data_IF_014019305018
#
_entry.id   IF_014019305018
#
_cell.length_a   1.000
_cell.length_b   1.000
_cell.length_c   1.000
_cell.angle_alpha   90.00
_cell.angle_beta   90.00
_cell.angle_gamma   90.00
#
_symmetry.space_group_name_H-M   'P 1'
#
loop_
_entity.id
_entity.type
_entity.pdbx_description
1 polymer ?
#
# COMPACT_ATOMS: atom_id res chain seq x y z
N UNK A 1 0.54 -7.61 -6.77
CA UNK A 1 0.70 -8.59 -5.99
C UNK A 1 -1.10 -8.45 -5.37
N UNK A 2 -1.51 -9.16 -4.11
CA UNK A 2 -3.17 -8.45 -3.34
C UNK A 2 -2.42 -8.20 -2.08
N UNK A 3 -3.54 -7.55 -1.37
CA UNK A 3 -3.28 -6.79 -0.41
C UNK A 3 -3.86 -8.73 0.57
N UNK A 4 -2.84 -8.77 1.56
CA UNK A 4 -2.84 -9.24 2.90
C UNK A 4 -4.16 -8.71 3.64
N UNK A 5 -3.84 -7.51 4.29
CA UNK A 5 -4.22 -7.21 5.37
C UNK A 5 -3.92 -5.43 5.53
N UNK A 6 -5.29 -4.63 6.02
CA UNK A 6 -5.38 -3.39 6.01
C UNK A 6 -5.88 -3.16 7.38
N UNK A 7 -4.69 -1.55 7.73
CA UNK A 7 -5.35 -1.04 8.96
C UNK A 7 -4.93 0.26 8.76
N UNK A 8 -6.40 1.30 9.00
CA UNK A 8 -6.92 2.42 8.80
C UNK A 8 -6.45 3.11 9.91
N UNK A 9 -5.90 4.42 10.18
CA UNK A 9 -5.92 5.24 10.84
C UNK A 9 -6.75 6.29 10.51
N UNK A 10 -6.47 7.82 11.30
CA UNK A 10 -7.31 8.83 11.52
C UNK A 10 -6.96 9.72 10.08
N UNK A 11 -6.22 9.50 9.52
CA UNK A 11 -5.65 10.24 8.34
C UNK A 11 -5.00 9.78 7.37
N UNK A 12 -4.82 7.98 7.37
CA UNK A 12 -3.97 7.08 6.57
C UNK A 12 -4.50 5.65 6.63
N UNK A 13 -3.93 5.20 5.18
CA UNK A 13 -4.37 3.47 5.32
C UNK A 13 -2.61 2.93 4.85
N UNK A 14 -2.17 2.18 5.90
CA UNK A 14 -1.03 0.70 6.12
C UNK A 14 -1.92 -0.12 5.37
N UNK A 15 -1.44 -0.44 4.01
CA UNK A 15 -1.98 -1.75 3.26
C UNK A 15 -0.43 -2.82 3.60
N UNK A 16 -1.01 -4.36 4.02
CA UNK A 16 0.02 -5.10 3.82
C UNK A 16 -0.15 -6.11 2.53
N UNK A 17 0.59 -6.70 1.91
CA UNK A 17 0.40 -7.18 0.80
C UNK A 17 1.07 -8.88 1.31
N UNK A 18 0.59 -9.63 0.27
CA UNK A 18 1.01 -10.96 0.11
C UNK A 18 2.81 -10.95 -0.53
N UNK A 19 3.03 -10.23 -1.20
CA UNK A 19 4.48 -10.38 -1.86
C UNK A 19 5.65 -9.33 -0.92
N UNK A 20 6.65 -9.51 -1.33
CA UNK A 20 7.38 -8.39 -0.82
C UNK A 20 7.54 -7.29 -1.47
N UNK A 21 7.45 -5.97 -1.57
CA UNK A 21 7.33 -5.07 -1.64
C UNK A 21 8.86 -4.53 -3.01
N UNK A 22 8.30 -3.97 -3.70
CA UNK A 22 9.48 -3.21 -4.28
C UNK A 22 10.58 -2.66 -3.73
N UNK A 23 11.69 -2.09 -3.91
CA UNK A 23 13.24 -1.38 -3.31
C UNK A 23 12.57 0.12 -3.88
N UNK A 24 12.59 1.03 -3.01
CA UNK A 24 12.66 2.36 -3.23
C UNK A 24 10.83 3.05 -3.46
N UNK A 25 10.23 2.59 -2.91
CA UNK A 25 8.56 2.86 -2.97
C UNK A 25 8.29 3.95 -2.72
N UNK A 26 8.93 4.47 -1.76
CA UNK A 26 8.92 6.23 -0.85
C UNK A 26 8.05 6.97 -2.31
N UNK A 27 6.92 7.45 -2.19
CA UNK A 27 7.05 8.54 -3.01
C UNK A 27 6.48 8.39 -4.27
N UNK A 28 6.31 6.82 -4.76
CA UNK A 28 5.88 6.28 -5.84
C UNK A 28 4.64 6.35 -6.19
N UNK A 29 3.75 5.88 -6.93
CA UNK A 29 2.61 6.02 -7.12
C UNK A 29 2.12 3.84 -7.24
N UNK A 30 1.00 3.71 -6.87
CA UNK A 30 0.54 2.28 -6.64
C UNK A 30 -0.86 2.09 -7.09
N UNK A 31 -1.50 1.18 -7.73
CA UNK A 31 -2.96 1.28 -8.60
C UNK A 31 -3.57 0.14 -7.65
N UNK A 32 -4.78 0.35 -6.91
CA UNK A 32 -5.73 -0.19 -6.08
C UNK A 32 -7.31 0.07 -6.91
N UNK A 33 -7.71 -1.17 -7.34
CA UNK A 33 -9.01 -1.31 -7.99
C UNK A 33 -9.27 0.15 -8.74
N UNK A 34 -7.98 0.13 -9.97
CA UNK A 34 -8.15 1.43 -10.89
C UNK A 34 -7.59 3.25 -10.68
N UNK A 35 -7.82 2.96 -9.22
CA UNK A 35 -7.28 4.45 -8.75
C UNK A 35 -5.77 4.50 -8.04
N UNK A 36 -5.04 5.53 -8.52
CA UNK A 36 -4.07 5.62 -7.98
C UNK A 36 -3.38 6.63 -6.77
N UNK A 37 -2.48 5.83 -5.79
CA UNK A 37 -2.60 6.60 -4.91
C UNK A 37 -0.76 7.01 -4.74
N UNK A 38 -0.68 8.02 -3.74
CA UNK A 38 0.83 8.27 -3.41
C UNK A 38 1.52 7.30 -2.32
N UNK A 39 2.27 6.36 -2.33
CA UNK A 39 3.01 5.73 -0.96
C UNK A 39 3.43 6.78 -0.31
N UNK A 40 2.96 7.02 0.84
CA UNK A 40 3.83 8.23 1.69
C UNK A 40 4.53 7.57 3.07
N UNK A 41 4.38 6.24 3.06
CA UNK A 41 5.25 5.64 4.30
C UNK A 41 5.79 3.99 3.71
N UNK A 42 6.86 3.67 4.05
CA UNK A 42 7.52 2.36 4.05
C UNK A 42 7.92 1.89 5.43
N UNK A 43 7.47 1.26 6.45
CA UNK A 43 8.49 0.99 7.20
C UNK A 43 9.69 0.37 7.15
N UNK A 44 10.49 0.66 8.15
CA UNK A 44 12.22 0.15 7.92
C UNK A 44 13.00 -1.21 8.12
N UNK A 45 11.82 -2.17 9.03
CA UNK A 45 11.67 -3.56 9.52
C UNK A 45 10.73 -4.78 9.01
N UNK A 46 10.14 -3.53 7.57
CA UNK A 46 8.91 -4.72 7.19
C UNK A 46 8.97 -4.19 5.56
N UNK A 47 8.88 -5.37 5.01
CA UNK A 47 9.04 -5.11 3.39
C UNK A 47 8.14 -5.80 2.49
N UNK A 48 6.62 -5.50 3.80
CA UNK A 48 5.30 -6.30 2.86
C UNK A 48 4.44 -5.06 3.13
N UNK A 49 5.04 -4.06 3.57
CA UNK A 49 4.15 -3.44 4.22
C UNK A 49 4.19 -1.57 3.73
N UNK A 50 2.77 -0.64 3.18
CA UNK A 50 3.50 0.62 2.55
C UNK A 50 2.49 1.11 3.41
N UNK A 51 2.23 2.52 3.30
CA UNK A 51 1.77 3.56 3.99
C UNK A 51 0.91 4.82 2.84
N UNK A 52 -0.48 4.84 2.49
CA UNK A 52 -0.78 6.11 1.88
C UNK A 52 -1.62 6.87 2.96
N UNK A 53 -1.60 8.69 2.53
CA UNK A 53 -2.24 9.52 3.46
C UNK A 53 -3.74 9.67 2.75
N UNK A 54 -4.19 8.82 3.07
CA UNK A 54 -5.75 8.96 1.96
C UNK A 54 -6.63 7.49 3.32
N UNK A 55 -7.97 8.23 3.67
CA UNK A 55 -8.52 7.08 4.46
C UNK A 55 -9.84 6.09 3.38
N UNK A 56 -9.10 4.75 3.27
CA UNK A 56 -9.18 3.92 1.93
C UNK A 56 -10.12 2.58 2.61
N UNK A 57 -11.27 1.95 2.57
CA UNK A 57 -12.08 0.86 2.88
C UNK A 57 -11.35 -0.56 1.84
N UNK A 58 -10.20 -0.56 1.53
CA UNK A 58 -9.76 -2.04 1.02
C UNK A 58 -10.16 -2.56 1.57
N UNK A 59 -9.82 -4.26 0.89
CA UNK A 59 -10.42 -5.09 1.13
C UNK A 59 -9.30 -6.02 0.81
N UNK A 60 -8.92 -7.53 1.19
CA UNK A 60 -8.15 -8.23 1.64
C UNK A 60 -8.42 -8.88 0.13
N UNK A 61 -7.36 -9.34 -0.46
CA UNK A 61 -7.43 -9.61 -2.12
C UNK A 61 -7.76 -8.86 -3.35
N UNK A 62 -7.98 -7.60 -2.61
CA UNK A 62 -7.66 -6.59 -3.44
C UNK A 62 -6.39 -6.15 -4.79
N UNK A 63 -6.43 -6.63 -5.84
CA UNK A 63 -4.94 -6.24 -6.53
C UNK A 63 -4.08 -5.13 -6.45
N UNK A 64 -2.89 -5.21 -5.92
CA UNK A 64 -2.26 -4.12 -6.09
C UNK A 64 -0.94 -3.92 -7.00
N UNK A 65 -0.63 -2.88 -7.88
CA UNK A 65 0.00 -2.58 -8.72
C UNK A 65 0.92 -1.71 -8.70
N UNK A 66 2.54 -1.80 -8.92
CA UNK A 66 3.33 -0.24 -8.41
C UNK A 66 3.83 0.04 -10.03
N UNK A 67 3.43 1.34 -9.84
CA UNK A 67 3.93 2.36 -11.10
C UNK A 67 5.44 2.54 -10.78
N UNK A 68 7.24 2.36 -10.95
CA UNK A 68 7.98 2.44 -10.70
C UNK A 68 8.56 3.34 -11.30
#
# INVERSE_FOLDING_TARGET
>A
MKISEVYNTSFSTVIVTDNKLPEKLLGNLVVIDNRKYKVTGVPTNDNYSFMIDEMENFKVGQKVEFIL
#
